data_IF_445910180223
#
_entry.id   IF_445910180223
#
_cell.length_a   1.000
_cell.length_b   1.000
_cell.length_c   1.000
_cell.angle_alpha   90.00
_cell.angle_beta   90.00
_cell.angle_gamma   90.00
#
_symmetry.space_group_name_H-M   'P 1'
#
loop_
_entity.id
_entity.type
_entity.pdbx_description
1 polymer ?
#
# COMPACT_ATOMS: atom_id res chain seq x y z
N UNK A 1 -5.70 7.47 -22.12
CA UNK A 1 -4.99 7.45 -20.29
C UNK A 1 -6.47 7.58 -19.33
N UNK A 2 -7.50 6.51 -19.77
CA UNK A 2 -8.21 6.32 -18.24
C UNK A 2 -8.88 4.83 -18.37
N UNK A 3 -8.88 4.59 -17.16
CA UNK A 3 -9.59 3.33 -16.44
C UNK A 3 -10.78 3.60 -15.80
N UNK A 4 -11.76 2.95 -16.39
CA UNK A 4 -13.27 3.14 -16.08
C UNK A 4 -13.81 2.76 -14.51
N UNK A 5 -13.90 4.20 -13.84
CA UNK A 5 -14.24 4.13 -12.24
C UNK A 5 -12.80 3.77 -11.01
N UNK A 6 -11.77 4.06 -11.89
CA UNK A 6 -10.71 3.62 -11.06
C UNK A 6 -10.25 5.09 -10.32
N UNK A 7 -10.09 5.84 -11.02
CA UNK A 7 -10.20 7.43 -10.08
C UNK A 7 -10.62 7.80 -9.17
N UNK A 8 -12.23 7.77 -9.37
CA UNK A 8 -13.25 7.49 -7.89
C UNK A 8 -13.19 6.64 -6.98
N UNK A 9 -12.89 5.14 -7.57
CA UNK A 9 -12.36 4.33 -6.42
C UNK A 9 -11.19 5.06 -5.19
N UNK A 10 -10.17 5.00 -6.23
CA UNK A 10 -8.72 5.69 -5.49
C UNK A 10 -9.13 6.97 -4.57
N UNK A 11 -9.81 7.61 -4.85
CA UNK A 11 -10.67 8.90 -4.50
C UNK A 11 -11.32 8.53 -2.83
N UNK A 12 -12.18 7.27 -3.19
CA UNK A 12 -12.64 7.03 -2.17
C UNK A 12 -12.33 5.88 -1.20
N UNK A 13 -12.26 4.59 -1.80
CA UNK A 13 -11.29 3.93 -0.55
C UNK A 13 -10.37 3.85 0.63
N UNK A 14 -9.55 4.88 0.26
CA UNK A 14 -8.53 5.17 1.16
C UNK A 14 -8.97 5.37 2.13
N UNK A 15 -10.02 6.58 2.43
CA UNK A 15 -10.33 7.32 3.12
C UNK A 15 -10.75 5.89 4.17
N UNK A 16 -11.65 5.00 3.84
CA UNK A 16 -12.36 3.69 4.27
C UNK A 16 -11.17 2.97 5.43
N UNK A 17 -9.85 2.73 4.55
CA UNK A 17 -9.39 1.59 4.67
C UNK A 17 -8.55 2.42 5.50
N UNK A 18 -8.26 3.87 5.58
CA UNK A 18 -7.33 4.22 6.95
C UNK A 18 -8.19 5.17 7.63
N UNK A 19 -9.46 4.09 8.27
CA UNK A 19 -10.58 5.34 8.97
C UNK A 19 -10.43 4.29 10.26
N UNK A 20 -11.29 3.98 11.21
CA UNK A 20 -11.22 3.86 12.34
C UNK A 20 -12.96 2.88 12.43
N UNK A 21 -12.84 1.80 13.19
CA UNK A 21 -13.82 0.83 13.65
C UNK A 21 -14.32 2.14 15.12
N UNK A 22 -15.48 2.15 15.02
CA UNK A 22 -16.84 2.45 16.01
C UNK A 22 -17.80 1.71 15.93
N UNK A 23 -17.67 0.80 16.88
CA UNK A 23 -18.88 0.25 17.01
C UNK A 23 -19.07 -1.18 15.77
N UNK A 24 -20.19 -0.92 15.14
CA UNK A 24 -20.57 -1.85 13.99
C UNK A 24 -20.11 -1.26 13.19
N UNK A 25 -20.15 -0.07 12.64
CA UNK A 25 -19.59 0.51 11.49
C UNK A 25 -18.36 1.54 11.63
N UNK A 26 -17.51 1.76 10.18
CA UNK A 26 -16.11 2.26 9.92
C UNK A 26 -16.21 3.68 10.05
N UNK A 27 -15.30 4.66 10.55
CA UNK A 27 -15.85 5.90 10.47
C UNK A 27 -14.32 5.92 9.45
N UNK A 28 -14.62 6.75 8.81
CA UNK A 28 -13.88 7.59 7.18
C UNK A 28 -12.82 8.59 7.82
N UNK A 29 -11.39 8.17 7.30
CA UNK A 29 -10.64 9.39 7.92
C UNK A 29 -10.95 10.43 6.32
N UNK A 30 -10.87 11.99 7.27
CA UNK A 30 -10.91 13.35 6.32
C UNK A 30 -9.91 13.39 5.84
N UNK A 31 -9.78 12.84 4.46
CA UNK A 31 -8.60 12.47 3.65
C UNK A 31 -9.32 13.16 1.96
N UNK A 32 -8.35 13.89 1.52
CA UNK A 32 -9.11 14.61 0.24
C UNK A 32 -7.55 13.77 -0.62
N UNK A 33 -8.38 12.99 -1.90
CA UNK A 33 -7.27 12.66 -3.35
C UNK A 33 -7.87 13.02 -3.91
N UNK A 34 -6.98 12.98 -5.08
CA UNK A 34 -6.74 13.92 -6.79
C UNK A 34 -6.11 12.77 -7.43
N UNK A 35 -6.80 12.05 -8.07
CA UNK A 35 -6.12 10.60 -9.06
C UNK A 35 -6.44 10.53 -10.11
N UNK A 36 -5.00 10.19 -11.13
CA UNK A 36 -5.50 10.22 -12.53
C UNK A 36 -4.70 8.79 -12.62
N UNK A 37 -5.76 7.87 -13.33
CA UNK A 37 -5.38 6.36 -13.50
C UNK A 37 -5.16 6.18 -15.31
N UNK A 38 -3.14 5.68 -14.91
CA UNK A 38 -3.48 5.25 -16.68
C UNK A 38 -2.97 4.23 -17.54
N UNK A 39 -3.06 3.32 -18.08
CA UNK A 39 -3.10 2.12 -18.56
C UNK A 39 -1.82 2.02 -19.24
N UNK A 40 -0.72 1.04 -19.04
CA UNK A 40 0.41 1.33 -19.52
C UNK A 40 1.18 0.06 -20.12
N UNK A 41 1.94 -0.29 -21.22
CA UNK A 41 2.02 -1.53 -21.53
C UNK A 41 3.20 -2.57 -20.50
N UNK A 42 3.20 -2.52 -19.69
CA UNK A 42 3.33 -3.18 -18.94
C UNK A 42 2.37 -4.30 -17.85
N UNK A 43 3.10 -5.78 -18.39
CA UNK A 43 2.08 -6.89 -17.74
C UNK A 43 1.66 -6.79 -16.07
N UNK A 44 2.74 -6.84 -15.06
CA UNK A 44 2.17 -6.67 -13.92
C UNK A 44 3.00 -5.16 -13.26
N UNK A 45 2.53 -5.11 -11.86
CA UNK A 45 2.77 -4.07 -11.39
C UNK A 45 2.29 -2.70 -11.44
N UNK A 46 1.59 -1.93 -10.37
CA UNK A 46 1.15 -0.89 -9.94
C UNK A 46 2.11 0.18 -9.78
N UNK A 47 2.37 1.23 -10.52
CA UNK A 47 3.21 2.14 -10.33
C UNK A 47 2.93 3.67 -9.97
N UNK A 48 2.65 3.52 -9.01
CA UNK A 48 2.06 5.09 -8.19
C UNK A 48 3.29 6.36 -8.11
N UNK A 49 2.78 7.24 -8.86
CA UNK A 49 3.75 8.69 -8.35
C UNK A 49 2.63 9.56 -7.49
N UNK A 50 3.00 9.41 -6.29
CA UNK A 50 2.17 10.54 -4.80
C UNK A 50 2.95 11.34 -4.24
N UNK A 51 2.03 12.74 -4.32
CA UNK A 51 2.43 13.75 -3.43
C UNK A 51 1.22 13.67 -2.78
N UNK A 52 2.21 14.25 -1.50
CA UNK A 52 1.28 14.31 0.23
C UNK A 52 1.77 15.50 0.68
N UNK A 53 0.58 16.26 1.24
CA UNK A 53 0.69 17.09 2.66
C UNK A 53 0.59 16.30 3.78
N UNK A 54 1.33 16.55 4.69
CA UNK A 54 1.56 16.03 6.30
C UNK A 54 0.53 16.77 6.74
N UNK A 55 -0.27 17.01 8.07
CA UNK A 55 -0.32 17.97 8.90
C UNK A 55 0.44 18.35 10.03
N UNK A 56 1.85 17.27 10.57
CA UNK A 56 2.94 17.70 10.73
C UNK A 56 3.75 17.21 9.61
N UNK A 57 4.82 18.25 9.22
CA UNK A 57 5.70 18.17 8.15
C UNK A 57 6.82 16.94 8.65
N UNK A 58 7.03 16.11 7.75
CA UNK A 58 8.37 15.24 7.57
C UNK A 58 9.21 15.88 6.73
N UNK A 59 10.49 15.59 6.93
CA UNK A 59 11.96 15.10 6.29
C UNK A 59 11.73 13.82 5.40
N UNK A 60 11.89 14.04 4.54
CA UNK A 60 12.19 12.11 3.81
C UNK A 60 12.86 11.28 4.51
N UNK A 61 14.38 11.81 5.45
CA UNK A 61 14.96 10.80 6.23
C UNK A 61 14.11 10.07 7.29
N UNK A 62 12.54 11.01 7.49
CA UNK A 62 12.01 10.54 8.52
C UNK A 62 11.12 9.64 8.08
N UNK A 63 9.82 10.38 7.06
CA UNK A 63 9.45 8.62 6.11
C UNK A 63 10.04 7.56 6.07
N UNK A 64 11.40 7.65 5.44
CA UNK A 64 12.43 6.74 5.22
C UNK A 64 12.27 6.16 6.63
N UNK A 65 12.66 6.45 7.77
CA UNK A 65 12.34 5.61 9.20
C UNK A 65 11.31 5.24 9.31
N UNK A 66 10.47 6.07 9.10
CA UNK A 66 8.97 5.10 9.69
C UNK A 66 8.45 4.39 8.81
N UNK A 67 8.84 4.02 7.42
CA UNK A 67 8.39 2.93 6.97
C UNK A 67 9.54 1.74 6.69
N UNK A 68 10.48 1.87 7.20
CA UNK A 68 11.71 0.79 7.15
C UNK A 68 11.50 0.24 9.02
N UNK A 69 10.87 0.73 9.76
CA UNK A 69 10.50 0.45 11.18
C UNK A 69 9.01 -0.18 10.91
N UNK A 70 8.11 0.27 10.32
CA UNK A 70 6.78 -0.38 9.76
C UNK A 70 7.10 -1.83 9.93
N UNK A 71 5.87 -2.26 11.34
CA UNK A 71 5.64 -4.02 10.83
C UNK A 71 3.78 -3.92 10.93
N UNK A 72 3.79 -4.90 10.14
CA UNK A 72 2.27 -5.65 10.38
C UNK A 72 2.04 -5.69 11.78
N UNK A 73 0.67 -5.51 12.30
CA UNK A 73 0.04 -5.69 13.48
C UNK A 73 0.21 -7.51 13.86
N UNK A 74 0.69 -7.98 14.74
CA UNK A 74 1.24 -8.63 15.55
C UNK A 74 -0.15 -10.06 14.81
N UNK A 75 -0.99 -10.11 15.06
CA UNK A 75 -1.86 -11.00 14.37
C UNK A 75 -1.78 -11.13 12.86
N UNK A 76 -1.19 -10.06 11.86
CA UNK A 76 -0.78 -10.21 10.52
C UNK A 76 0.68 -10.92 10.63
N UNK A 77 1.36 -10.43 11.12
CA UNK A 77 2.49 -10.65 10.89
C UNK A 77 3.10 -12.13 10.90
N UNK A 78 2.39 -13.00 11.95
CA UNK A 78 2.80 -14.56 11.77
C UNK A 78 2.28 -15.16 10.88
N UNK A 79 1.06 -14.45 9.90
CA UNK A 79 0.49 -15.44 8.98
C UNK A 79 1.08 -16.04 7.98
N UNK A 80 1.06 -17.01 7.39
CA UNK A 80 1.60 -17.94 6.24
C UNK A 80 2.11 -17.30 4.99
N UNK A 81 0.96 -16.25 4.27
CA UNK A 81 0.81 -15.09 3.40
C UNK A 81 1.72 -13.84 3.95
N UNK A 82 2.23 -13.70 4.95
CA UNK A 82 2.68 -12.37 5.87
C UNK A 82 4.26 -12.41 4.98
N UNK A 83 4.38 -11.05 4.35
CA UNK A 83 5.83 -10.56 3.89
C UNK A 83 6.41 -10.36 5.34
N UNK A 84 7.59 -10.73 5.71
CA UNK A 84 8.24 -10.63 6.42
C UNK A 84 8.58 -8.87 6.74
N UNK A 85 8.62 -8.44 5.16
CA UNK A 85 8.35 -6.35 5.22
C UNK A 85 7.23 -6.03 4.20
N UNK A 86 6.55 -5.65 4.94
CA UNK A 86 5.35 -4.69 4.06
C UNK A 86 5.68 -3.69 3.20
N UNK A 87 6.71 -3.11 3.55
CA UNK A 87 6.78 -1.84 3.00
C UNK A 87 8.36 -2.14 2.77
N UNK A 88 9.03 -1.90 1.80
CA UNK A 88 10.53 -2.00 1.81
C UNK A 88 10.90 -0.46 0.49
N UNK A 89 12.06 0.05 1.02
CA UNK A 89 12.58 1.19 0.82
C UNK A 89 13.68 0.68 -0.06
N UNK A 90 13.36 1.10 -1.94
CA UNK A 90 14.20 0.95 -2.65
C UNK A 90 15.42 2.68 -2.66
N UNK A 91 16.47 2.48 -2.20
CA UNK A 91 17.12 3.99 -2.24
C UNK A 91 17.53 3.72 -3.45
N UNK A 92 17.83 2.77 -4.44
CA UNK A 92 18.73 3.37 -5.45
C UNK A 92 17.87 4.34 -6.84
N UNK A 93 18.35 5.56 -7.09
CA UNK A 93 17.40 6.65 -7.51
C UNK A 93 16.85 6.58 -8.81
N UNK A 94 16.99 5.31 -9.57
CA UNK A 94 15.53 4.49 -11.01
C UNK A 94 15.04 3.89 -10.30
N UNK A 95 14.91 3.37 -8.44
CA UNK A 95 13.71 2.37 -8.47
C UNK A 95 12.69 3.24 -7.95
N UNK A 96 11.03 2.27 -7.53
CA UNK A 96 10.94 1.22 -8.35
C UNK A 96 10.86 0.82 -9.65
N UNK A 97 10.90 -0.50 -10.11
CA UNK A 97 10.45 -0.50 -11.75
C UNK A 97 9.77 -1.58 -11.90
N UNK A 98 8.59 -1.67 -12.41
CA UNK A 98 8.17 -2.65 -12.49
C UNK A 98 8.38 -4.16 -12.74
N UNK A 99 8.58 -4.35 -13.67
CA UNK A 99 10.04 -5.51 -13.82
C UNK A 99 10.65 -5.99 -12.74
N UNK A 100 10.87 -5.05 -11.98
CA UNK A 100 12.81 -5.59 -11.21
C UNK A 100 12.45 -5.39 -9.69
N UNK A 101 10.67 -5.47 -9.44
CA UNK A 101 10.64 -4.81 -7.93
C UNK A 101 9.05 -5.58 -7.80
N UNK A 102 8.38 -6.01 -8.52
CA UNK A 102 7.31 -6.67 -8.32
C UNK A 102 7.11 -7.56 -7.47
N UNK A 103 8.21 -8.41 -7.65
CA UNK A 103 7.78 -10.08 -7.45
C UNK A 103 8.47 -9.92 -5.48
N UNK A 104 8.99 -8.61 -5.09
CA UNK A 104 9.46 -8.30 -3.61
C UNK A 104 8.48 -9.21 -2.51
N UNK A 105 8.69 -9.69 -1.70
CA UNK A 105 7.90 -11.04 -0.54
C UNK A 105 7.01 -11.29 -1.11
N UNK A 106 7.26 -12.33 -2.24
CA UNK A 106 6.69 -12.68 -3.34
C UNK A 106 5.24 -12.19 -3.48
N UNK A 107 5.67 -10.60 -3.64
CA UNK A 107 4.76 -10.11 -4.81
C UNK A 107 3.88 -9.04 -3.10
N UNK A 108 4.17 -9.20 -2.32
CA UNK A 108 3.26 -8.82 -0.78
C UNK A 108 3.88 -7.93 -0.43
N UNK A 109 5.12 -7.82 -0.69
CA UNK A 109 5.50 -6.55 -0.47
C UNK A 109 5.50 -5.04 -1.27
N UNK A 110 5.20 -4.08 -0.60
CA UNK A 110 5.15 -2.89 -1.59
C UNK A 110 6.61 -1.64 -1.12
N UNK A 111 6.89 -1.53 -2.69
CA UNK A 111 8.43 -1.11 -2.87
C UNK A 111 8.02 0.25 -2.87
N UNK A 112 8.68 1.32 -1.86
CA UNK A 112 8.17 2.85 -2.20
C UNK A 112 10.05 3.01 -2.07
N UNK A 113 10.06 4.25 -3.33
CA UNK A 113 11.37 4.86 -3.76
C UNK A 113 11.21 6.46 -3.93
N UNK A 114 12.37 6.68 -4.53
CA UNK A 114 12.33 8.48 -5.11
C UNK A 114 12.33 9.50 -4.03
N UNK A 115 11.98 9.06 -2.57
CA UNK A 115 11.12 9.97 -1.17
C UNK A 115 12.14 11.36 -1.84
N UNK A 116 11.18 12.16 -1.61
CA UNK A 116 12.04 13.88 -1.58
C UNK A 116 10.87 14.87 -1.07
N UNK A 117 11.16 16.24 -0.96
CA UNK A 117 10.54 17.18 -0.47
C UNK A 117 9.74 17.36 -1.84
N UNK A 118 8.41 18.03 -1.46
CA UNK A 118 7.43 18.30 -2.26
C UNK A 118 7.68 19.83 -2.69
N UNK A 119 7.50 20.67 -3.36
CA UNK A 119 7.48 22.00 -3.49
C UNK A 119 6.29 22.35 -2.68
N UNK A 120 5.24 21.64 -3.96
CA UNK A 120 3.82 21.86 -3.68
C UNK A 120 2.98 21.31 -2.50
N UNK A 121 3.63 20.70 -1.80
CA UNK A 121 3.04 19.59 -0.25
C UNK A 121 4.17 19.36 0.27
N UNK A 122 3.89 18.23 1.31
CA UNK A 122 5.32 17.90 2.30
C UNK A 122 6.09 16.76 0.95
N UNK A 123 5.49 15.95 0.72
CA UNK A 123 6.83 14.52 0.30
C UNK A 123 6.02 13.84 -1.09
N UNK A 124 7.31 14.13 -1.77
CA UNK A 124 6.96 12.61 -3.28
C UNK A 124 7.74 12.34 -3.21
N UNK A 125 7.11 10.53 -3.60
CA UNK A 125 7.57 9.49 -3.54
C UNK A 125 6.91 8.89 -4.76
N UNK A 126 7.52 7.52 -5.23
CA UNK A 126 7.03 6.50 -5.66
C UNK A 126 6.33 5.15 -5.21
N UNK A 127 5.70 4.76 -5.60
CA UNK A 127 5.14 3.21 -4.76
C UNK A 127 4.70 2.40 -5.92
N UNK A 128 5.34 1.15 -5.77
CA UNK A 128 5.23 -0.04 -6.58
C UNK A 128 4.55 -1.48 -5.77
N UNK A 129 2.99 -1.60 -6.67
CA UNK A 129 2.64 -3.14 -5.38
C UNK A 129 2.44 -4.27 -6.99
N UNK A 130 2.11 -5.47 -6.77
CA UNK A 130 2.14 -6.40 -7.31
C UNK A 130 0.30 -6.34 -7.56
N UNK A 131 -0.07 -6.15 -8.68
CA UNK A 131 -1.77 -5.89 -8.53
C UNK A 131 -2.12 -7.42 -8.68
N UNK A 132 -1.89 -8.32 -8.87
CA UNK A 132 -2.55 -9.49 -8.76
C UNK A 132 -2.26 -10.38 -7.42
N UNK A 133 -0.89 -10.14 -6.72
CA UNK A 133 -1.13 -10.76 -5.48
C UNK A 133 -1.34 -9.78 -4.43
N UNK A 134 -0.51 -8.04 -3.76
CA UNK A 134 -0.65 -7.90 -3.04
C UNK A 134 -2.88 -6.85 -3.39
N UNK A 135 -2.77 -6.72 -4.47
CA UNK A 135 -3.57 -6.63 -5.08
C UNK A 135 -4.89 -6.55 -5.37
N UNK A 136 -4.99 -8.26 -5.24
CA UNK A 136 -5.87 -9.31 -5.18
C UNK A 136 -5.98 -10.63 -4.31
N UNK A 137 -5.26 -12.04 -5.18
CA UNK A 137 -5.08 -13.15 -4.80
C UNK A 137 -4.48 -12.80 -3.44
N UNK A 138 -3.37 -12.54 -3.04
CA UNK A 138 -2.67 -12.45 -2.06
C UNK A 138 -3.26 -12.21 -0.67
N UNK A 139 -3.62 -10.76 -0.71
CA UNK A 139 -4.61 -9.82 0.18
C UNK A 139 -5.97 -10.41 0.55
N UNK A 140 -7.08 -11.48 -0.66
CA UNK A 140 -7.75 -12.20 -0.54
C UNK A 140 -7.36 -13.44 0.68
N UNK A 141 -6.19 -14.03 0.57
CA UNK A 141 -5.94 -15.07 0.94
C UNK A 141 -5.46 -14.75 2.43
N UNK A 142 -4.74 -13.64 2.82
CA UNK A 142 -4.35 -12.82 4.15
C UNK A 142 -5.44 -12.43 4.80
N UNK A 143 -6.18 -12.13 3.90
CA UNK A 143 -8.07 -11.87 4.84
C UNK A 143 -8.52 -13.21 5.25
N UNK A 144 -8.49 -14.11 4.54
CA UNK A 144 -9.21 -15.43 4.79
C UNK A 144 -7.82 -15.88 6.18
N UNK A 145 -6.89 -16.16 6.29
CA UNK A 145 -5.95 -16.49 6.96
C UNK A 145 -6.22 -15.33 8.73
N UNK A 146 -6.08 -14.25 8.34
CA UNK A 146 -6.98 -13.60 9.74
C UNK A 146 -7.91 -13.89 10.12
N UNK A 147 -9.32 -14.12 9.37
CA UNK A 147 -10.63 -14.48 9.91
C UNK A 147 -10.50 -15.98 10.57
N UNK A 148 -9.56 -16.79 10.48
CA UNK A 148 -9.37 -18.17 10.51
C UNK A 148 -8.63 -18.10 11.94
N UNK A 149 -7.48 -17.14 11.73
CA UNK A 149 -6.77 -16.69 13.09
C UNK A 149 -7.51 -16.41 14.62
N UNK A 150 -8.51 -15.34 13.70
CA UNK A 150 -9.62 -14.62 14.47
C UNK A 150 -10.45 -15.60 14.94
N UNK A 151 -10.60 -16.67 14.53
CA UNK A 151 -12.08 -17.56 15.20
C UNK A 151 -13.23 -16.91 14.61
N UNK A 152 -13.21 -16.14 13.93
CA UNK A 152 -14.52 -15.77 12.43
C UNK A 152 -14.69 -16.68 12.01
N UNK A 153 -13.91 -18.09 11.29
CA UNK A 153 -14.10 -18.49 10.55
C UNK A 153 -13.74 -20.05 11.04
N UNK A 154 -14.00 -21.22 10.99
CA UNK A 154 -13.94 -22.34 11.54
C UNK A 154 -12.71 -23.37 10.12
N UNK A 155 -11.26 -23.61 10.82
CA UNK A 155 -10.90 -24.34 9.76
C UNK A 155 -11.40 -25.69 9.05
N UNK A 156 -11.53 -25.88 8.03
CA UNK A 156 -11.75 -27.36 7.90
C UNK A 156 -10.50 -28.74 8.01
N UNK A 157 -9.49 -27.85 8.09
CA UNK A 157 -8.50 -28.89 7.94
C UNK A 157 -7.94 -29.03 9.30
#
# INVERSE_FOLDING_TARGET
>A
PYIGGEEDKIAAEPAKILGRVEGDRIVPVPLSISATATRVPVLHGHLESVSVQLSTPASPDEARRAWREFRAPEAVAQLPSSPERVVEIADHPDRPQPRLDRDRGSGMTVTVGRIRPCPVQTLRFLVLSHNLERGAAGAAILNAELAVADGRVRSQL
#
